data_IF_844748452335
#
_entry.id   IF_844748452335
#
_cell.length_a   1.000
_cell.length_b   1.000
_cell.length_c   1.000
_cell.angle_alpha   90.00
_cell.angle_beta   90.00
_cell.angle_gamma   90.00
#
_symmetry.space_group_name_H-M   'P 1'
#
loop_
_entity.id
_entity.type
_entity.pdbx_description
1 polymer ?
#
# COMPACT_ATOMS: atom_id res chain seq x y z
N UNK A 1 82.49 3.12 10.54
CA UNK A 1 81.30 2.67 11.63
C UNK A 1 80.42 3.47 11.42
N UNK A 2 78.69 2.25 11.09
CA UNK A 2 77.94 3.53 11.02
C UNK A 2 76.86 3.36 12.29
N UNK A 3 76.40 4.52 12.59
CA UNK A 3 75.58 4.44 14.21
C UNK A 3 73.87 4.34 13.62
N UNK A 4 73.07 4.01 14.45
CA UNK A 4 71.81 3.87 13.94
C UNK A 4 71.37 4.36 15.57
N UNK A 5 70.41 5.66 15.41
CA UNK A 5 70.00 5.34 16.49
C UNK A 5 68.61 5.13 16.53
N UNK A 6 67.67 4.56 17.23
CA UNK A 6 66.27 3.79 16.82
C UNK A 6 65.36 4.07 18.50
N UNK A 7 64.26 4.24 18.75
CA UNK A 7 63.53 4.31 20.31
C UNK A 7 63.07 2.83 20.32
N UNK A 8 63.65 2.68 21.09
CA UNK A 8 62.64 1.45 22.31
C UNK A 8 61.64 1.52 23.08
N UNK A 9 60.01 1.31 22.49
CA UNK A 9 59.24 1.36 23.26
C UNK A 9 59.04 0.91 24.61
N UNK A 10 59.53 -0.53 24.73
CA UNK A 10 59.76 -1.28 26.01
C UNK A 10 60.59 -0.75 27.26
N UNK A 11 61.59 0.61 27.21
CA UNK A 11 62.06 1.10 27.92
C UNK A 11 62.13 2.65 27.89
N UNK A 12 61.40 3.07 26.80
CA UNK A 12 60.83 4.58 26.45
C UNK A 12 62.20 5.24 26.51
N UNK A 13 63.24 4.68 25.54
CA UNK A 13 64.52 5.65 24.98
C UNK A 13 65.18 5.39 24.43
N UNK A 14 65.54 6.32 23.71
CA UNK A 14 66.62 6.15 22.64
C UNK A 14 67.97 5.01 22.93
N UNK A 15 67.91 4.09 22.10
CA UNK A 15 68.99 3.08 21.85
C UNK A 15 69.96 3.46 20.70
N UNK A 16 71.26 3.34 20.64
CA UNK A 16 72.09 3.41 19.61
C UNK A 16 73.11 2.33 19.07
N UNK A 17 73.02 1.50 18.41
CA UNK A 17 74.02 0.18 18.03
C UNK A 17 74.73 1.25 17.15
N UNK A 18 76.05 0.75 17.00
CA UNK A 18 77.33 1.24 16.18
C UNK A 18 77.50 -0.12 15.54
N UNK A 19 78.27 -0.37 14.20
CA UNK A 19 78.46 -1.55 13.53
C UNK A 19 79.90 -1.25 13.83
N UNK A 20 80.61 -2.83 13.44
CA UNK A 20 82.31 -2.20 13.55
C UNK A 20 82.55 -1.66 12.49
N UNK A 21 83.68 -1.33 12.75
CA UNK A 21 84.88 -0.57 11.39
C UNK A 21 85.62 -1.81 10.18
N UNK A 22 84.92 -2.22 9.07
CA UNK A 22 85.89 -2.92 8.04
C UNK A 22 86.64 -2.02 7.59
N UNK A 23 88.03 -2.54 7.39
CA UNK A 23 89.25 -1.66 6.44
C UNK A 23 88.95 -2.87 5.75
N UNK A 24 88.70 -1.95 4.30
CA UNK A 24 89.24 -2.79 2.99
C UNK A 24 90.52 -2.44 2.54
N UNK A 25 90.90 -3.16 2.21
CA UNK A 25 92.66 -3.03 1.58
C UNK A 25 92.70 -3.18 0.44
N UNK A 26 92.74 -2.34 -0.33
CA UNK A 26 92.71 -2.86 -1.97
C UNK A 26 93.91 -2.89 -2.69
N UNK A 27 94.38 -4.12 -2.88
CA UNK A 27 95.45 -3.87 -3.83
C UNK A 27 95.63 -3.95 -4.94
N UNK A 28 96.65 -3.16 -5.81
CA UNK A 28 96.22 -3.20 -7.53
C UNK A 28 95.98 -4.72 -8.46
N UNK A 29 95.52 -4.66 -8.95
CA UNK A 29 95.23 -5.79 -10.12
C UNK A 29 96.22 -5.90 -11.19
N UNK A 30 96.66 -6.93 -11.32
CA UNK A 30 97.76 -7.66 -12.63
C UNK A 30 97.05 -6.77 -13.95
N UNK A 31 98.09 -5.94 -14.57
CA UNK A 31 97.84 -5.27 -15.77
C UNK A 31 98.33 -6.57 -16.71
N UNK A 32 97.14 -7.46 -17.28
CA UNK A 32 97.54 -7.98 -18.69
C UNK A 32 95.94 -8.03 -19.90
N UNK A 33 96.00 -6.84 -20.52
CA UNK A 33 95.35 -6.96 -20.97
C UNK A 33 96.02 -7.13 -23.02
N UNK A 34 95.81 -8.33 -23.36
CA UNK A 34 96.32 -8.47 -24.92
C UNK A 34 95.24 -9.01 -25.59
N UNK A 35 93.93 -8.89 -25.86
CA UNK A 35 94.11 -8.57 -27.75
C UNK A 35 93.38 -9.25 -28.32
N UNK A 36 92.22 -9.02 -28.88
CA UNK A 36 92.21 -9.45 -30.01
C UNK A 36 90.55 -9.00 -30.45
N UNK A 37 91.16 -7.94 -31.34
CA UNK A 37 90.40 -7.18 -32.50
C UNK A 37 89.32 -8.60 -32.94
N UNK A 38 87.82 -8.09 -32.89
CA UNK A 38 87.06 -8.17 -33.61
C UNK A 38 85.68 -8.05 -34.06
N UNK A 39 85.32 -7.20 -35.06
CA UNK A 39 84.48 -6.10 -34.84
C UNK A 39 83.82 -7.20 -35.73
N UNK A 40 82.61 -7.48 -35.03
CA UNK A 40 81.12 -7.67 -34.85
C UNK A 40 80.01 -6.78 -34.29
N UNK A 41 79.18 -6.18 -35.25
CA UNK A 41 78.07 -5.42 -34.98
C UNK A 41 77.41 -6.07 -34.29
N UNK A 42 77.18 -6.63 -33.18
CA UNK A 42 75.80 -7.44 -32.99
C UNK A 42 75.01 -5.61 -32.27
N UNK A 43 73.98 -5.51 -32.57
CA UNK A 43 73.29 -4.41 -32.26
C UNK A 43 72.86 -4.58 -30.89
N UNK A 44 73.30 -3.88 -29.80
CA UNK A 44 72.91 -3.69 -28.69
C UNK A 44 72.19 -2.24 -28.12
N UNK A 45 70.98 -2.46 -27.91
CA UNK A 45 69.92 -1.91 -27.20
C UNK A 45 69.74 -0.32 -27.10
N UNK A 46 68.49 0.46 -27.87
CA UNK A 46 68.91 1.82 -27.34
C UNK A 46 69.09 1.80 -25.85
N UNK A 47 70.25 2.60 -24.93
CA UNK A 47 70.09 3.14 -24.09
C UNK A 47 69.13 4.71 -24.25
N UNK A 48 68.39 5.05 -23.63
CA UNK A 48 67.89 6.38 -23.49
C UNK A 48 68.31 7.40 -22.16
N UNK A 49 69.50 7.69 -23.07
CA UNK A 49 70.25 8.81 -22.25
C UNK A 49 69.60 9.83 -22.77
N UNK A 50 68.86 10.49 -20.82
CA UNK A 50 68.15 11.81 -21.41
C UNK A 50 66.33 11.43 -21.25
N UNK A 51 65.89 11.69 -20.67
CA UNK A 51 64.43 13.10 -20.11
C UNK A 51 64.84 13.95 -19.45
N UNK A 52 64.97 15.24 -20.46
CA UNK A 52 65.41 16.22 -19.54
C UNK A 52 63.35 17.03 -19.52
N UNK A 53 63.09 16.71 -18.64
CA UNK A 53 61.34 17.63 -18.04
C UNK A 53 60.90 16.52 -16.91
N UNK A 54 61.26 17.04 -15.65
CA UNK A 54 60.59 16.58 -14.52
C UNK A 54 59.63 17.71 -14.25
N UNK A 55 58.87 17.03 -13.42
CA UNK A 55 57.04 17.82 -13.40
C UNK A 55 57.68 18.30 -12.14
N UNK A 56 56.97 19.66 -12.17
CA UNK A 56 57.55 20.81 -10.65
C UNK A 56 56.34 20.27 -9.58
N UNK A 57 55.23 19.35 -10.09
CA UNK A 57 54.90 19.13 -8.45
C UNK A 57 53.67 18.22 -9.25
N UNK A 58 54.04 16.97 -9.07
CA UNK A 58 52.98 15.75 -9.01
C UNK A 58 52.19 15.76 -7.57
N UNK A 59 51.33 17.05 -7.79
CA UNK A 59 50.14 16.46 -6.41
C UNK A 59 49.38 15.80 -7.08
N UNK A 60 49.73 14.36 -6.51
CA UNK A 60 49.51 12.52 -7.04
C UNK A 60 47.54 13.10 -6.71
N UNK A 61 46.77 13.80 -7.76
CA UNK A 61 45.42 13.13 -7.81
C UNK A 61 45.36 11.94 -8.29
N UNK A 62 45.51 11.64 -6.89
CA UNK A 62 44.99 9.66 -6.81
C UNK A 62 43.63 10.29 -7.32
N UNK A 63 43.03 10.01 -8.94
CA UNK A 63 41.71 10.06 -8.94
C UNK A 63 41.06 8.24 -8.80
N UNK A 64 40.64 8.32 -7.31
CA UNK A 64 40.10 7.37 -6.82
C UNK A 64 38.84 6.76 -7.66
N UNK A 65 38.90 6.06 -8.71
CA UNK A 65 37.60 5.03 -9.24
C UNK A 65 36.57 5.51 -8.55
N UNK A 66 35.55 6.95 -8.57
CA UNK A 66 34.60 6.48 -8.04
C UNK A 66 34.30 5.25 -7.16
N UNK A 67 33.70 5.16 -6.24
CA UNK A 67 33.17 3.57 -5.64
C UNK A 67 32.03 3.53 -6.26
N UNK A 68 31.56 2.39 -6.59
CA UNK A 68 30.58 1.65 -6.87
C UNK A 68 29.25 2.45 -6.87
N UNK A 69 28.46 3.18 -7.82
CA UNK A 69 27.33 4.48 -7.11
C UNK A 69 25.69 3.21 -6.65
N UNK A 70 25.18 4.11 -5.41
CA UNK A 70 24.46 3.13 -4.91
C UNK A 70 23.26 2.82 -5.78
N UNK A 71 23.01 3.27 -7.17
CA UNK A 71 22.13 2.95 -7.96
C UNK A 71 22.44 1.77 -9.17
N UNK A 72 23.25 1.35 -8.72
CA UNK A 72 24.40 0.25 -9.59
C UNK A 72 24.26 -1.30 -8.69
N UNK A 73 23.48 -1.23 -7.63
CA UNK A 73 23.16 -2.35 -6.75
C UNK A 73 21.74 -2.77 -6.41
N UNK A 74 21.40 -3.95 -7.12
CA UNK A 74 20.00 -4.15 -7.18
C UNK A 74 18.62 -3.69 -5.70
N UNK A 75 19.63 -3.57 -4.63
CA UNK A 75 18.82 -2.83 -3.32
C UNK A 75 18.05 -1.96 -3.35
N UNK A 76 19.43 -0.69 -3.96
CA UNK A 76 18.75 0.61 -4.56
C UNK A 76 17.09 0.49 -5.56
N UNK A 77 16.81 -0.26 -6.60
CA UNK A 77 15.61 -0.49 -6.90
C UNK A 77 15.31 -1.59 -6.05
N UNK A 78 15.65 -2.12 -5.62
CA UNK A 78 14.56 -3.12 -4.48
C UNK A 78 13.82 -2.16 -3.45
N UNK A 79 14.69 -1.24 -3.00
CA UNK A 79 14.67 -0.02 -1.90
C UNK A 79 13.47 1.06 -2.82
N UNK A 80 13.30 1.39 -4.06
CA UNK A 80 12.69 2.22 -4.79
C UNK A 80 11.44 2.07 -4.86
N UNK A 81 11.48 0.03 -5.20
CA UNK A 81 10.12 -0.34 -5.85
C UNK A 81 9.26 -0.88 -4.53
N UNK A 82 9.94 -0.62 -2.91
CA UNK A 82 9.48 -1.37 -1.95
C UNK A 82 8.35 -0.12 -1.48
N UNK A 83 8.47 0.69 -1.28
CA UNK A 83 7.08 1.90 -1.07
C UNK A 83 6.39 2.23 -1.98
N UNK A 84 6.66 1.59 -3.74
CA UNK A 84 5.72 1.72 -4.55
C UNK A 84 4.08 0.15 -4.38
N UNK A 85 5.47 -1.12 -4.50
CA UNK A 85 4.33 -1.98 -3.79
C UNK A 85 3.79 -2.12 -2.65
N UNK A 86 4.10 -1.33 -1.55
CA UNK A 86 3.17 -1.44 -0.10
C UNK A 86 2.71 -0.12 -0.72
N UNK A 87 2.61 0.65 -1.31
CA UNK A 87 1.07 1.59 -1.43
C UNK A 87 -0.10 0.69 -2.26
N UNK A 88 0.48 0.44 -3.67
CA UNK A 88 -0.06 -0.52 -4.36
C UNK A 88 -1.17 -1.69 -3.50
N UNK A 89 -0.45 -2.54 -2.85
CA UNK A 89 -0.88 -3.48 -1.82
C UNK A 89 -1.68 -2.80 -0.97
N UNK A 90 -1.43 -1.86 -0.13
CA UNK A 90 -2.28 -1.13 0.44
C UNK A 90 -3.51 -0.37 -0.01
N UNK A 91 -3.53 0.04 -1.11
CA UNK A 91 -4.69 0.23 -2.37
C UNK A 91 -5.72 -0.68 -2.52
N UNK A 92 -4.81 -1.90 -2.73
CA UNK A 92 -5.64 -2.84 -3.46
C UNK A 92 -6.34 -3.93 -2.29
N UNK A 93 -5.43 -4.18 -0.92
CA UNK A 93 -6.03 -4.26 0.71
C UNK A 93 -7.27 -3.34 0.92
N UNK A 94 -7.10 -2.27 0.91
CA UNK A 94 -8.60 -1.32 1.39
C UNK A 94 -9.57 -1.76 0.40
N UNK A 95 -9.50 -1.74 -1.23
CA UNK A 95 -10.70 -2.25 -2.02
C UNK A 95 -11.27 -3.15 -1.45
N UNK A 96 -10.30 -4.03 -1.30
CA UNK A 96 -10.64 -5.68 -0.67
C UNK A 96 -11.61 -5.52 0.36
N UNK A 97 -10.85 -4.67 1.38
CA UNK A 97 -11.40 -4.41 2.54
C UNK A 97 -12.76 -3.68 2.41
N UNK A 98 -12.97 -2.81 1.48
CA UNK A 98 -14.25 -1.73 1.05
C UNK A 98 -15.28 -2.79 0.51
N UNK A 99 -14.76 -3.77 0.01
CA UNK A 99 -15.85 -5.16 -0.40
C UNK A 99 -15.93 -5.98 0.48
N UNK A 100 -15.30 -6.02 1.21
CA UNK A 100 -15.93 -7.14 2.44
C UNK A 100 -15.73 -6.06 3.75
N UNK A 101 -15.79 -4.90 4.31
CA UNK A 101 -15.90 -3.86 5.05
C UNK A 101 -16.61 -2.57 5.00
N UNK A 102 -17.94 -2.66 5.02
CA UNK A 102 -19.01 -2.08 6.26
C UNK A 102 -19.02 -3.23 7.14
N UNK A 103 -18.43 -3.42 8.32
CA UNK A 103 -18.84 -4.46 9.01
C UNK A 103 -20.11 -4.31 10.00
N UNK A 104 -20.49 -3.11 10.14
CA UNK A 104 -21.75 -2.66 10.52
C UNK A 104 -22.75 -2.60 8.90
N UNK A 105 -22.60 -2.14 7.98
CA UNK A 105 -23.02 -1.87 6.63
C UNK A 105 -23.06 -3.18 6.06
N UNK A 106 -22.33 -4.08 6.35
CA UNK A 106 -22.59 -5.64 5.19
C UNK A 106 -23.46 -6.58 6.33
N UNK A 107 -23.22 -6.34 7.78
CA UNK A 107 -24.21 -6.66 8.44
C UNK A 107 -25.92 -6.66 8.59
N UNK A 108 -26.03 -4.94 8.43
CA UNK A 108 -27.05 -4.68 8.00
C UNK A 108 -27.77 -5.14 6.61
N UNK A 109 -27.16 -5.32 5.95
CA UNK A 109 -27.30 -5.76 4.80
C UNK A 109 -27.75 -7.46 4.85
N UNK A 110 -26.91 -7.95 5.07
CA UNK A 110 -26.92 -9.26 5.51
C UNK A 110 -28.19 -9.66 6.53
N UNK A 111 -28.75 -8.62 7.90
CA UNK A 111 -29.92 -8.91 8.30
C UNK A 111 -31.06 -7.95 7.59
N UNK A 112 -30.91 -7.76 7.05
CA UNK A 112 -32.36 -6.19 6.54
C UNK A 112 -33.58 -7.53 6.04
N UNK A 113 -33.30 -8.36 5.70
CA UNK A 113 -34.69 -9.47 5.19
C UNK A 113 -35.30 -9.42 6.70
N UNK A 114 -34.25 -10.03 7.17
CA UNK A 114 -34.88 -10.35 8.46
C UNK A 114 -34.97 -9.69 9.44
N UNK A 115 -34.71 -8.10 9.13
CA UNK A 115 -35.11 -7.37 10.59
C UNK A 115 -36.15 -6.69 10.16
N UNK A 116 -36.44 -6.66 8.66
CA UNK A 116 -38.00 -5.95 8.03
C UNK A 116 -38.70 -7.02 8.41
N UNK A 117 -38.80 -8.54 7.90
CA UNK A 117 -39.66 -9.74 8.31
C UNK A 117 -40.32 -9.43 9.87
N UNK A 118 -39.09 -9.29 10.63
CA UNK A 118 -39.52 -8.91 12.07
C UNK A 118 -39.95 -8.13 12.49
N UNK A 119 -40.30 -6.60 12.01
CA UNK A 119 -40.99 -5.52 11.78
C UNK A 119 -42.53 -6.33 11.48
N UNK A 120 -42.25 -6.73 10.12
CA UNK A 120 -43.61 -7.10 9.57
C UNK A 120 -44.35 -8.30 10.50
N UNK A 121 -44.09 -8.89 11.15
CA UNK A 121 -43.96 -9.55 12.29
C UNK A 121 -45.25 -9.44 13.34
N UNK A 122 -44.41 -7.84 13.53
CA UNK A 122 -44.56 -6.63 14.73
C UNK A 122 -46.09 -6.42 14.48
N UNK A 123 -45.83 -5.60 13.07
CA UNK A 123 -47.09 -5.01 12.54
C UNK A 123 -48.53 -6.13 12.34
N UNK A 124 -48.06 -7.32 11.66
CA UNK A 124 -49.19 -8.35 12.15
C UNK A 124 -50.13 -8.69 13.56
N UNK A 125 -49.15 -8.15 14.62
CA UNK A 125 -49.58 -8.09 15.76
C UNK A 125 -50.63 -7.18 15.75
N UNK A 126 -50.21 -6.00 15.30
CA UNK A 126 -51.02 -4.43 15.54
C UNK A 126 -52.12 -4.86 14.59
N UNK A 127 -52.12 -5.53 13.31
CA UNK A 127 -53.73 -5.92 12.63
C UNK A 127 -54.83 -6.69 13.73
N UNK A 128 -53.80 -7.63 14.63
CA UNK A 128 -54.97 -8.45 14.85
C UNK A 128 -55.58 -8.10 16.44
N UNK A 129 -54.94 -7.07 16.86
CA UNK A 129 -55.24 -6.41 18.14
C UNK A 129 -56.02 -4.79 17.69
N UNK A 130 -56.20 -4.89 16.30
CA UNK A 130 -57.11 -3.41 15.97
C UNK A 130 -56.31 -2.63 15.93
N UNK A 131 -55.57 -2.58 16.08
CA UNK A 131 -54.16 -1.43 16.32
C UNK A 131 -53.95 -0.66 15.16
N UNK A 132 -54.59 -0.11 14.07
CA UNK A 132 -54.85 0.17 12.06
C UNK A 132 -53.64 1.07 12.27
N UNK A 133 -53.98 2.48 12.92
CA UNK A 133 -52.29 3.20 12.61
C UNK A 133 -51.22 2.91 13.20
N UNK A 134 -51.41 2.07 14.18
CA UNK A 134 -49.46 1.29 14.79
C UNK A 134 -49.58 0.39 13.63
N UNK A 135 -50.33 -0.39 13.09
CA UNK A 135 -49.93 -1.17 12.19
C UNK A 135 -49.32 -0.74 10.83
N UNK A 136 -49.71 0.50 10.29
CA UNK A 136 -49.63 0.86 9.08
C UNK A 136 -48.28 1.90 9.28
N UNK A 137 -48.21 2.51 10.55
CA UNK A 137 -46.81 2.75 11.02
C UNK A 137 -45.45 2.02 11.41
N UNK A 138 -45.79 0.87 11.53
CA UNK A 138 -44.83 -0.03 11.64
C UNK A 138 -44.38 -0.78 10.33
N UNK A 139 -45.43 -0.61 9.26
CA UNK A 139 -45.22 -1.04 8.05
C UNK A 139 -44.59 -0.53 7.24
N UNK A 140 -44.50 1.11 7.28
CA UNK A 140 -44.21 2.03 6.84
C UNK A 140 -42.55 2.01 7.33
N UNK A 141 -42.14 1.74 8.38
CA UNK A 141 -41.00 1.44 9.40
C UNK A 141 -40.55 0.48 8.53
N UNK A 142 -41.15 -0.88 8.50
CA UNK A 142 -40.37 -1.45 7.99
C UNK A 142 -40.08 -1.79 6.71
N UNK A 143 -40.90 -1.15 6.14
CA UNK A 143 -40.03 -0.97 3.79
C UNK A 143 -38.99 0.01 4.33
N UNK A 144 -39.43 1.28 4.73
CA UNK A 144 -38.25 2.34 4.58
C UNK A 144 -36.90 1.41 5.56
N UNK A 145 -37.43 0.41 7.17
CA UNK A 145 -35.94 0.19 7.41
C UNK A 145 -35.21 -0.82 6.59
N UNK A 146 -36.11 -1.61 5.93
CA UNK A 146 -34.92 -2.42 4.52
C UNK A 146 -34.23 -1.75 3.80
N UNK A 147 -34.89 -0.68 3.22
CA UNK A 147 -34.24 0.17 2.43
C UNK A 147 -33.05 0.48 2.70
N UNK A 148 -33.12 1.04 4.07
CA UNK A 148 -31.65 1.89 4.77
C UNK A 148 -30.70 1.20 5.10
N UNK A 149 -31.21 -0.67 6.12
CA UNK A 149 -30.20 -1.79 6.17
C UNK A 149 -29.20 -2.04 4.72
N UNK A 150 -30.22 -2.13 4.03
CA UNK A 150 -29.79 -2.56 2.53
C UNK A 150 -29.03 -1.99 1.55
N UNK A 151 -28.61 -0.68 1.85
CA UNK A 151 -28.37 0.67 1.01
C UNK A 151 -27.30 1.21 2.37
N UNK A 152 -27.36 0.47 3.75
CA UNK A 152 -26.32 1.36 4.63
C UNK A 152 -26.89 2.95 4.83
N UNK A 153 -27.77 3.33 4.39
CA UNK A 153 -28.31 4.23 4.76
C UNK A 153 -29.21 4.95 5.97
N UNK A 154 -29.00 6.35 6.65
CA UNK A 154 -29.74 6.63 7.53
C UNK A 154 -31.29 6.41 7.10
N UNK A 155 -32.43 6.46 6.91
CA UNK A 155 -33.85 6.14 6.83
C UNK A 155 -34.52 7.31 7.43
N UNK A 156 -34.01 7.89 8.47
CA UNK A 156 -34.40 9.39 9.24
C UNK A 156 -34.48 10.61 8.34
N UNK A 157 -35.38 11.03 7.05
CA UNK A 157 -35.32 12.45 6.57
C UNK A 157 -35.01 11.47 5.02
N UNK A 158 -35.47 10.50 4.67
CA UNK A 158 -35.24 10.28 3.25
C UNK A 158 -36.35 10.61 2.61
N UNK A 159 -36.61 11.60 1.30
CA UNK A 159 -37.57 11.99 0.75
C UNK A 159 -38.18 10.73 -0.44
N UNK A 160 -39.13 11.13 -0.72
CA UNK A 160 -39.72 10.19 -1.68
C UNK A 160 -38.89 10.21 -2.84
N UNK A 161 -38.15 11.17 -3.46
CA UNK A 161 -37.37 11.33 -4.33
C UNK A 161 -36.20 10.69 -4.04
N UNK A 162 -35.61 10.54 -3.26
CA UNK A 162 -34.34 10.04 -2.82
C UNK A 162 -34.43 8.20 -2.55
N UNK A 163 -35.93 8.22 -2.10
CA UNK A 163 -36.06 6.82 -1.94
C UNK A 163 -36.40 6.18 -3.68
N UNK A 164 -36.66 7.25 -4.57
CA UNK A 164 -36.78 6.60 -5.82
C UNK A 164 -35.26 6.64 -6.82
N UNK A 165 -34.32 7.57 -6.23
CA UNK A 165 -33.36 7.87 -7.10
C UNK A 165 -32.66 6.77 -6.49
N UNK A 166 -32.71 6.41 -5.43
CA UNK A 166 -31.83 4.91 -4.74
C UNK A 166 -32.57 3.99 -4.96
N UNK A 167 -33.80 3.58 -5.89
CA UNK A 167 -34.51 2.45 -6.25
C UNK A 167 -33.72 2.28 -7.91
N UNK A 168 -33.75 3.28 -8.30
CA UNK A 168 -33.04 3.52 -9.61
C UNK A 168 -31.26 2.97 -9.54
N UNK A 169 -30.60 3.38 -8.81
CA UNK A 169 -29.09 3.26 -8.88
C UNK A 169 -28.86 1.57 -8.89
N UNK A 170 -29.85 0.95 -7.97
CA UNK A 170 -29.99 -0.69 -7.98
C UNK A 170 -30.45 -1.26 -8.91
N UNK A 171 -30.93 -0.51 -10.27
CA UNK A 171 -31.40 -1.35 -11.19
C UNK A 171 -32.93 -1.97 -11.34
N UNK A 172 -33.27 -1.81 -10.02
CA UNK A 172 -34.87 -1.91 -9.67
C UNK A 172 -36.18 -1.27 -11.03
N UNK A 173 -36.42 -2.29 -11.49
CA UNK A 173 -37.96 -2.01 -12.80
C UNK A 173 -38.42 -0.73 -12.01
N UNK A 174 -39.22 0.00 -12.92
CA UNK A 174 -39.75 1.34 -13.07
C UNK A 174 -41.28 0.51 -11.71
N UNK A 175 -42.01 -0.25 -12.70
CA UNK A 175 -43.22 -1.00 -11.80
C UNK A 175 -43.15 -1.20 -10.48
N UNK A 176 -42.24 -2.21 -10.24
CA UNK A 176 -41.32 -2.47 -8.93
C UNK A 176 -41.31 -1.48 -7.75
N UNK A 177 -40.41 -0.26 -8.30
CA UNK A 177 -40.40 0.97 -8.24
C UNK A 177 -42.06 1.88 -7.23
N UNK A 178 -42.44 1.69 -7.96
CA UNK A 178 -43.42 2.58 -8.47
C UNK A 178 -44.49 1.75 -7.40
N UNK A 179 -44.88 0.71 -7.23
CA UNK A 179 -45.84 0.05 -6.32
C UNK A 179 -44.74 -0.20 -4.83
N UNK A 180 -43.43 -0.38 -4.57
CA UNK A 180 -43.02 0.24 -3.28
C UNK A 180 -43.40 1.86 -2.82
N UNK A 181 -43.57 2.52 -4.07
CA UNK A 181 -43.67 4.08 -2.89
C UNK A 181 -44.49 3.98 -3.09
N UNK A 182 -45.86 3.50 -3.86
CA UNK A 182 -47.59 3.78 -3.87
C UNK A 182 -47.85 3.03 -2.24
N UNK A 183 -47.09 1.68 -1.85
CA UNK A 183 -47.10 0.74 -0.23
C UNK A 183 -46.79 1.85 0.14
N UNK A 184 -45.88 2.75 0.40
CA UNK A 184 -45.68 3.75 1.00
C UNK A 184 -46.29 4.83 1.63
N UNK A 185 -46.58 5.18 0.28
CA UNK A 185 -47.96 6.26 0.59
C UNK A 185 -49.18 6.16 1.11
N UNK A 186 -49.17 4.84 0.84
CA UNK A 186 -50.50 4.30 0.86
C UNK A 186 -50.86 4.32 2.89
N UNK A 187 -49.47 3.67 3.47
CA UNK A 187 -49.50 3.38 5.08
C UNK A 187 -49.73 4.80 5.81
N UNK A 188 -49.01 5.94 4.66
CA UNK A 188 -48.90 6.99 5.65
C UNK A 188 -50.12 7.81 5.47
N UNK A 189 -50.69 7.76 4.43
CA UNK A 189 -51.95 8.00 4.22
C UNK A 189 -53.19 7.14 5.10
N UNK A 190 -53.22 6.20 5.34
CA UNK A 190 -54.18 5.34 5.95
C UNK A 190 -53.73 5.25 7.52
N UNK A 191 -52.45 5.47 8.21
CA UNK A 191 -52.32 5.77 9.11
C UNK A 191 -52.95 6.90 9.87
N UNK A 192 -53.31 8.17 8.81
CA UNK A 192 -53.49 9.46 9.55
C UNK A 192 -55.10 9.78 9.20
N UNK A 193 -56.10 8.73 8.33
CA UNK A 193 -57.27 8.42 7.37
C UNK A 193 -57.65 7.71 7.76
N UNK A 194 -58.44 7.21 8.62
CA UNK A 194 -59.26 5.96 8.87
C UNK A 194 -60.49 5.92 8.12
N UNK A 195 -60.68 4.99 7.60
CA UNK A 195 -61.66 3.93 7.02
C UNK A 195 -62.73 3.18 7.56
N UNK A 196 -64.20 3.62 6.72
CA UNK A 196 -65.62 2.27 7.47
C UNK A 196 -65.00 1.23 7.48
N UNK A 197 -63.77 0.34 6.02
CA UNK A 197 -63.53 -0.95 6.46
C UNK A 197 -62.13 -1.54 7.25
N UNK A 198 -61.73 -0.62 8.06
CA UNK A 198 -59.74 -1.13 8.53
C UNK A 198 -59.42 -2.08 8.19
N UNK A 199 -60.24 -3.19 8.64
CA UNK A 199 -59.64 -4.55 9.00
C UNK A 199 -59.08 -5.49 7.62
N UNK A 200 -60.23 -5.25 6.27
CA UNK A 200 -60.32 -5.80 5.08
C UNK A 200 -58.94 -5.20 4.05
N UNK A 201 -59.18 -3.99 4.79
CA UNK A 201 -58.25 -3.04 3.69
C UNK A 201 -56.46 -3.67 4.49
N UNK A 202 -56.24 -3.24 5.77
CA UNK A 202 -55.13 -3.57 6.45
C UNK A 202 -54.62 -4.88 5.97
N UNK A 203 -55.92 -6.08 5.76
CA UNK A 203 -55.07 -7.24 5.87
C UNK A 203 -54.59 -7.37 4.39
N UNK A 204 -55.16 -6.85 3.07
CA UNK A 204 -54.47 -6.44 1.76
C UNK A 204 -53.40 -5.84 1.27
N UNK A 205 -53.76 -5.07 2.50
CA UNK A 205 -52.33 -4.20 2.27
C UNK A 205 -50.97 -4.62 2.88
N UNK A 206 -51.62 -5.19 4.14
CA UNK A 206 -50.61 -6.65 4.66
C UNK A 206 -49.70 -7.27 3.57
N UNK A 207 -50.79 -8.48 2.77
CA UNK A 207 -50.27 -8.91 2.21
C UNK A 207 -49.60 -8.53 1.08
N UNK A 208 -49.83 -7.43 0.16
CA UNK A 208 -49.66 -6.66 -0.79
C UNK A 208 -48.22 -5.48 -0.25
N UNK A 209 -48.35 -5.35 0.72
CA UNK A 209 -46.79 -4.75 1.19
C UNK A 209 -45.27 -5.75 1.37
N UNK A 210 -45.82 -7.11 1.92
CA UNK A 210 -45.26 -7.88 2.44
C UNK A 210 -44.37 -8.54 0.98
N UNK A 211 -45.82 -8.91 -0.15
CA UNK A 211 -45.17 -9.34 -1.59
C UNK A 211 -43.57 -8.57 -2.32
N UNK A 212 -44.26 -6.85 -2.08
CA UNK A 212 -43.69 -5.96 -2.95
C UNK A 212 -42.23 -6.13 -2.05
N UNK A 213 -42.12 -6.08 -0.82
CA UNK A 213 -40.32 -6.43 -0.17
C UNK A 213 -40.25 -7.44 -0.16
N UNK A 214 -40.43 -8.39 -0.43
CA UNK A 214 -40.28 -10.17 -1.11
C UNK A 214 -39.45 -10.10 -2.17
N UNK A 215 -40.67 -9.07 -3.29
CA UNK A 215 -39.92 -8.87 -5.20
C UNK A 215 -39.14 -7.97 -4.71
N UNK A 216 -38.79 -6.98 -3.99
CA UNK A 216 -37.65 -5.95 -4.09
C UNK A 216 -36.29 -7.20 -3.11
N UNK A 217 -36.46 -7.52 -2.08
CA UNK A 217 -35.50 -8.41 -1.75
C UNK A 217 -34.71 -8.93 -2.75
N UNK A 218 -35.26 -9.95 -3.14
CA UNK A 218 -34.55 -11.04 -4.58
C UNK A 218 -34.00 -9.64 -5.36
N UNK A 219 -34.40 -8.56 -5.55
CA UNK A 219 -33.45 -7.98 -6.69
C UNK A 219 -32.43 -7.41 -6.01
N UNK A 220 -32.40 -6.76 -4.90
CA UNK A 220 -31.28 -5.80 -4.30
C UNK A 220 -30.72 -6.53 -3.07
#
# INVERSE_FOLDING_TARGET
PINLSYFDPSSARYKTLSSPQYKVIVTPGDESVSGLSGNFVAKSDVQVLGRDINFIKETGLQLVKSGALPYQGWWFWAGLGLPLLAFAGAFAYRRHREQMSGDIGYARNRTARRTAHKRLKGAENHLKSGAFSEFYGEMSRGLIGFLGDKTNRETTGMTRLEIEALLADYDVNDDLRQDFLTCLDEADFRRFAPADNQAEQARDFFERGSAVLDQLSKRI
#
